data_IF_429447069490
#
_entry.id   IF_429447069490
#
_cell.length_a   1.000
_cell.length_b   1.000
_cell.length_c   1.000
_cell.angle_alpha   90.00
_cell.angle_beta   90.00
_cell.angle_gamma   90.00
#
_symmetry.space_group_name_H-M   'P 1'
#
loop_
_entity.id
_entity.type
_entity.pdbx_description
1 polymer ?
#
# COMPACT_ATOMS: atom_id res chain seq x y z
N UNK A 1 1.65 -0.14 1.15
CA UNK A 1 0.23 -0.51 0.42
C UNK A 1 -0.83 -0.65 1.73
N UNK A 2 -0.29 -1.14 2.88
CA UNK A 2 -1.30 -1.21 3.83
C UNK A 2 -2.35 -0.44 4.56
N UNK A 3 -1.96 1.00 4.52
CA UNK A 3 -2.62 1.86 4.31
C UNK A 3 -3.68 2.42 3.28
N UNK A 4 -3.20 2.06 2.19
CA UNK A 4 -4.18 2.10 0.98
C UNK A 4 -5.55 0.96 1.35
N UNK A 5 -5.27 -0.27 1.67
CA UNK A 5 -6.47 -0.70 2.30
C UNK A 5 -6.77 -0.33 3.69
N UNK A 6 -6.12 0.00 4.35
CA UNK A 6 -7.10 0.17 5.41
C UNK A 6 -8.04 1.60 5.24
N UNK A 7 -7.37 2.89 4.49
CA UNK A 7 -8.31 3.55 3.85
C UNK A 7 -9.87 3.13 2.92
N UNK A 8 -9.22 2.18 1.80
CA UNK A 8 -10.68 1.53 1.32
C UNK A 8 -11.67 1.23 2.60
N UNK A 9 -11.13 0.05 3.41
CA UNK A 9 -11.86 -0.25 4.56
C UNK A 9 -12.95 0.54 5.28
N UNK A 10 -11.87 1.49 5.40
CA UNK A 10 -13.17 2.91 6.08
C UNK A 10 -14.07 3.48 5.57
N UNK A 11 -14.69 2.96 4.54
CA UNK A 11 -15.57 4.09 3.78
C UNK A 11 -15.41 4.85 2.40
N UNK A 12 -13.64 5.45 3.09
CA UNK A 12 -13.44 6.78 1.95
C UNK A 12 -12.36 5.65 1.07
N UNK A 13 -13.32 6.13 -0.19
CA UNK A 13 -12.67 5.48 -1.25
C UNK A 13 -11.26 5.72 -1.59
N UNK A 14 -10.34 4.80 -2.34
CA UNK A 14 -9.67 5.32 -2.55
C UNK A 14 -9.50 5.86 -4.22
N UNK A 15 -9.20 7.55 -3.81
CA UNK A 15 -9.20 7.99 -5.16
C UNK A 15 -8.14 7.97 -6.23
N UNK A 16 -8.32 7.84 -7.37
CA UNK A 16 -7.32 7.78 -8.50
C UNK A 16 -5.86 7.44 -8.34
N UNK A 17 -5.14 7.97 -7.50
CA UNK A 17 -3.93 7.81 -7.59
C UNK A 17 -3.55 6.40 -6.64
N UNK A 18 -4.29 6.52 -5.50
CA UNK A 18 -4.47 5.45 -4.42
C UNK A 18 -4.65 4.32 -5.32
N UNK A 19 -5.31 4.09 -6.21
CA UNK A 19 -5.80 2.87 -7.20
C UNK A 19 -5.36 2.61 -7.99
N UNK A 20 -4.26 3.59 -8.49
CA UNK A 20 -3.06 3.44 -9.62
C UNK A 20 -2.26 2.86 -8.47
N UNK A 21 -1.79 3.55 -7.83
CA UNK A 21 -1.07 2.83 -7.06
C UNK A 21 -1.03 1.77 -6.47
N UNK A 22 -2.29 0.76 -5.63
CA UNK A 22 -2.37 -0.27 -5.46
C UNK A 22 -2.57 -1.66 -6.21
N UNK A 23 -3.56 -1.43 -7.32
CA UNK A 23 -3.92 -1.80 -8.61
C UNK A 23 -2.88 -2.92 -8.73
N UNK A 24 -1.24 -2.35 -9.53
CA UNK A 24 -0.32 -3.08 -9.88
C UNK A 24 -0.03 -3.53 -8.75
N UNK A 25 0.42 -3.14 -7.43
CA UNK A 25 1.14 -3.51 -6.28
C UNK A 25 0.23 -5.27 -6.24
N UNK A 26 -1.37 -5.04 -6.67
CA UNK A 26 -1.84 -6.63 -6.18
C UNK A 26 -1.63 -7.57 -7.29
N UNK A 27 -1.30 -7.15 -8.64
CA UNK A 27 -1.16 -7.96 -9.51
C UNK A 27 0.33 -8.68 -9.47
N UNK A 28 1.36 -7.85 -9.09
CA UNK A 28 2.48 -8.51 -9.05
C UNK A 28 2.85 -9.29 -7.26
N UNK A 29 2.07 -9.06 -6.64
CA UNK A 29 1.98 -9.91 -5.24
C UNK A 29 1.26 -11.33 -5.14
N UNK A 30 0.66 -11.45 -6.72
CA UNK A 30 -0.12 -12.56 -7.30
C UNK A 30 -1.44 -12.45 -7.05
N UNK A 31 -2.08 -11.56 -7.04
CA UNK A 31 -3.45 -11.71 -6.50
C UNK A 31 -3.50 -11.99 -8.10
N UNK A 32 -4.92 -12.72 -8.32
CA UNK A 32 -5.26 -13.02 -9.75
C UNK A 32 -6.42 -12.19 -10.13
N UNK A 33 -6.73 -11.80 -11.41
CA UNK A 33 -7.51 -11.06 -11.82
C UNK A 33 -8.98 -11.38 -11.37
N UNK A 34 -9.25 -12.80 -11.44
CA UNK A 34 -11.00 -13.11 -10.41
C UNK A 34 -10.80 -12.66 -9.13
N UNK A 35 -10.00 -13.04 -8.43
CA UNK A 35 -9.49 -12.45 -6.88
C UNK A 35 -9.70 -11.01 -7.12
N UNK A 36 -9.04 -10.10 -7.60
CA UNK A 36 -9.36 -8.98 -7.52
C UNK A 36 -10.45 -7.92 -8.17
N UNK A 37 -11.40 -9.05 -8.83
CA UNK A 37 -12.39 -8.44 -9.43
C UNK A 37 -13.28 -8.82 -8.24
N UNK A 38 -12.93 -9.55 -7.54
CA UNK A 38 -14.36 -9.73 -6.22
C UNK A 38 -14.17 -8.86 -5.19
N UNK A 39 -12.77 -8.82 -4.59
CA UNK A 39 -11.88 -7.98 -4.20
C UNK A 39 -12.16 -6.55 -4.26
N UNK A 40 -12.28 -5.96 -5.32
CA UNK A 40 -12.56 -4.69 -5.62
C UNK A 40 -13.90 -4.16 -5.88
N UNK A 41 -14.68 -5.27 -5.89
CA UNK A 41 -16.17 -5.05 -6.00
C UNK A 41 -16.47 -4.82 -4.54
N UNK A 42 -16.39 -5.93 -3.62
CA UNK A 42 -16.66 -5.99 -2.39
C UNK A 42 -16.02 -5.16 -1.17
N UNK A 43 -14.75 -3.90 -1.66
CA UNK A 43 -14.56 -3.30 -1.24
C UNK A 43 -14.96 -2.02 -1.79
N UNK A 44 -15.12 -1.38 -3.03
CA UNK A 44 -16.01 -0.87 -3.05
C UNK A 44 -17.60 -0.10 -3.00
N UNK A 45 -18.05 -1.26 -3.05
CA UNK A 45 -19.27 -1.92 -2.63
C UNK A 45 -19.77 -1.37 -1.39
N UNK A 46 -18.87 -1.21 -0.41
CA UNK A 46 -19.04 -0.36 1.03
C UNK A 46 -19.17 1.10 0.68
N UNK A 47 -19.43 1.56 -0.13
CA UNK A 47 -20.18 2.69 -0.04
C UNK A 47 -21.64 2.31 -0.97
N UNK A 48 -22.42 2.74 -0.15
CA UNK A 48 -23.85 2.45 -0.76
C UNK A 48 -24.06 2.94 -2.18
N UNK A 49 -23.23 4.48 -2.59
CA UNK A 49 -23.46 4.57 -3.80
C UNK A 49 -23.12 3.66 -4.64
N UNK A 50 -22.30 2.88 -4.85
CA UNK A 50 -21.49 2.10 -5.52
C UNK A 50 -22.15 1.09 -5.90
N UNK A 51 -23.68 1.16 -6.41
CA UNK A 51 -24.15 -0.17 -6.78
C UNK A 51 -23.39 -1.48 -7.65
N UNK A 52 -24.09 -2.24 -8.15
CA UNK A 52 -22.90 -3.00 -9.15
C UNK A 52 -22.96 -3.14 -10.54
N UNK A 53 -24.04 -2.05 -10.70
CA UNK A 53 -24.16 -1.75 -12.40
C UNK A 53 -23.22 -0.33 -12.11
N UNK A 54 -22.69 0.22 -11.59
CA UNK A 54 -21.87 1.31 -10.95
C UNK A 54 -20.68 0.61 -11.33
N UNK A 55 -19.99 -0.30 -10.20
CA UNK A 55 -18.72 -0.77 -10.35
C UNK A 55 -18.32 -1.80 -11.58
N UNK A 56 -19.47 -2.58 -12.45
CA UNK A 56 -19.18 -2.93 -13.94
C UNK A 56 -19.02 -1.88 -14.92
N UNK A 57 -19.74 -0.56 -14.79
CA UNK A 57 -19.84 0.19 -15.73
C UNK A 57 -18.13 1.40 -15.36
N UNK A 58 -18.12 1.38 -13.94
CA UNK A 58 -16.68 2.36 -13.54
C UNK A 58 -15.59 1.79 -13.19
N UNK A 59 -15.39 0.38 -12.63
CA UNK A 59 -14.55 0.24 -12.05
C UNK A 59 -13.80 -1.01 -13.32
N UNK A 60 -14.37 -1.86 -13.24
CA UNK A 60 -14.09 -3.10 -13.71
C UNK A 60 -13.42 -3.13 -15.20
N UNK A 61 -13.22 -2.15 -16.10
CA UNK A 61 -12.74 -2.18 -16.91
C UNK A 61 -11.18 -1.57 -16.50
N UNK A 62 -11.04 -0.67 -15.56
CA UNK A 62 -9.72 -0.51 -15.03
C UNK A 62 -9.16 -1.27 -14.26
N UNK A 63 -9.61 -2.31 -13.71
CA UNK A 63 -9.05 -3.78 -12.90
C UNK A 63 -8.67 -4.17 -13.82
N UNK A 64 -9.40 -4.81 -14.96
CA UNK A 64 -9.05 -6.03 -15.99
C UNK A 64 -7.89 -5.01 -17.08
N UNK A 65 -7.91 -3.65 -17.18
CA UNK A 65 -7.05 -3.30 -18.02
C UNK A 65 -5.50 -2.96 -16.82
N UNK A 66 -5.45 -2.67 -15.91
CA UNK A 66 -3.87 -2.89 -14.78
C UNK A 66 -3.68 -4.24 -15.11
N UNK A 67 -4.15 -5.27 -14.74
CA UNK A 67 -4.18 -6.67 -15.04
C UNK A 67 -3.94 -7.24 -16.83
N UNK A 68 -3.99 -6.69 -17.65
CA UNK A 68 -3.73 -6.75 -18.94
C UNK A 68 -4.55 -7.57 -19.93
N UNK A 69 -5.98 -7.39 -19.03
CA UNK A 69 -6.91 -8.43 -20.21
C UNK A 69 -8.25 -7.39 -20.88
N UNK A 70 -7.50 -5.99 -20.63
CA UNK A 70 -8.08 -5.01 -21.79
C UNK A 70 -6.95 -4.09 -22.52
N UNK A 71 -7.29 -3.24 -23.54
CA UNK A 71 -6.06 -2.63 -24.06
C UNK A 71 -5.10 -3.96 -24.74
N UNK A 72 -3.73 -2.75 -24.53
CA UNK A 72 -2.30 -3.94 -24.72
C UNK A 72 -1.90 -5.17 -24.50
N UNK A 73 -2.64 -5.30 -23.67
CA UNK A 73 -2.45 -6.65 -23.00
C UNK A 73 -1.64 -7.19 -21.96
N UNK A 74 -0.71 -5.52 -21.96
CA UNK A 74 0.73 -6.28 -20.57
C UNK A 74 0.57 -5.45 -19.60
N UNK A 75 -0.46 -5.30 -19.33
CA UNK A 75 -1.31 -4.84 -18.01
C UNK A 75 -0.25 -3.60 -16.88
N UNK A 76 -0.53 -3.10 -15.86
CA UNK A 76 0.28 -2.00 -15.37
C UNK A 76 1.77 -2.64 -14.61
N UNK A 77 2.76 -1.86 -14.42
CA UNK A 77 3.75 -2.21 -13.66
C UNK A 77 3.39 -1.48 -12.27
N UNK A 78 3.95 -1.97 -11.14
CA UNK A 78 3.94 -1.45 -10.05
C UNK A 78 5.05 -0.39 -9.85
N UNK A 79 4.68 0.71 -9.39
CA UNK A 79 5.20 1.67 -8.55
C UNK A 79 6.22 1.43 -7.77
N UNK A 80 8.27 1.52 -7.96
CA UNK A 80 8.84 1.33 -7.28
C UNK A 80 8.99 3.23 -5.96
N UNK A 81 9.28 2.75 -5.11
CA UNK A 81 9.41 3.76 -4.20
C UNK A 81 9.81 5.03 -4.62
N UNK A 82 10.97 5.29 -5.46
CA UNK A 82 10.79 6.68 -5.92
C UNK A 82 9.83 7.01 -7.05
N UNK A 83 9.24 6.33 -7.53
CA UNK A 83 7.84 6.21 -8.34
C UNK A 83 7.11 7.29 -6.99
N UNK A 84 6.51 6.18 -6.20
CA UNK A 84 5.64 6.56 -4.87
C UNK A 84 5.98 7.49 -3.98
N UNK A 85 7.18 8.08 -4.01
CA UNK A 85 7.75 9.39 -3.42
C UNK A 85 7.66 10.56 -4.32
N UNK A 86 7.41 11.07 -5.50
CA UNK A 86 7.54 11.43 -6.44
C UNK A 86 5.13 11.85 -6.42
N UNK A 87 4.71 11.15 -5.92
CA UNK A 87 3.36 11.45 -5.91
C UNK A 87 2.78 13.04 -5.01
N UNK A 88 2.36 14.30 -5.34
CA UNK A 88 1.57 15.35 -4.88
C UNK A 88 2.10 14.28 -3.52
N UNK A 89 1.27 15.35 -2.18
CA UNK A 89 0.96 14.84 -1.04
C UNK A 89 -0.38 14.96 -1.53
N UNK A 90 -1.12 13.70 -0.49
CA UNK A 90 -2.33 13.31 -0.61
C UNK A 90 -3.56 14.65 0.01
N UNK A 91 -4.30 15.13 -0.76
CA UNK A 91 -5.56 15.69 -0.16
C UNK A 91 -6.45 15.31 0.94
N UNK A 92 -7.29 16.02 1.72
CA UNK A 92 -8.23 15.67 2.57
C UNK A 92 -8.87 14.54 1.68
N UNK A 93 -9.30 13.55 2.46
CA UNK A 93 -9.90 12.24 1.59
C UNK A 93 -9.54 11.88 0.50
N UNK A 94 -7.99 11.31 0.73
CA UNK A 94 -7.26 10.99 -0.27
C UNK A 94 -6.10 10.40 0.27
N UNK A 95 -5.56 9.24 -0.13
CA UNK A 95 -4.59 8.08 0.38
C UNK A 95 -3.68 7.43 -0.47
N UNK A 96 -2.78 7.85 -0.79
CA UNK A 96 -1.37 7.63 -1.88
C UNK A 96 -0.33 8.08 -1.50
N UNK A 97 0.99 7.45 -2.45
CA UNK A 97 2.05 7.82 -1.66
C UNK A 97 3.16 7.24 -0.98
N UNK A 98 3.80 7.52 -0.40
CA UNK A 98 4.20 6.53 0.88
C UNK A 98 4.31 7.19 2.14
N UNK A 99 4.00 6.49 3.31
CA UNK A 99 3.11 6.45 4.57
C UNK A 99 4.84 7.17 5.37
N UNK A 100 5.53 6.76 4.91
CA UNK A 100 6.73 7.01 5.22
C UNK A 100 7.54 9.04 5.35
N UNK A 101 6.74 9.19 4.22
CA UNK A 101 6.95 10.84 3.42
C UNK A 101 6.38 11.48 4.06
N UNK A 102 7.08 12.43 4.79
CA UNK A 102 6.80 13.72 5.50
C UNK A 102 5.70 14.80 4.91
N UNK A 103 4.03 14.49 5.29
CA UNK A 103 2.89 14.81 4.58
C UNK A 103 1.93 14.33 3.78
N UNK A 104 2.95 12.89 3.57
CA UNK A 104 1.90 11.39 2.40
C UNK A 104 1.39 11.38 3.72
N UNK A 105 1.31 11.02 4.80
CA UNK A 105 0.54 10.27 5.58
C UNK A 105 -1.37 10.35 5.25
N UNK A 106 -1.67 11.13 4.50
CA UNK A 106 -2.77 11.57 4.10
C UNK A 106 -3.89 11.82 5.53
N UNK A 107 -5.26 11.38 6.15
CA UNK A 107 -5.84 11.76 6.82
C UNK A 107 -5.27 11.40 8.57
N UNK A 108 -4.23 10.50 8.53
CA UNK A 108 -3.74 9.90 9.44
C UNK A 108 -2.19 10.49 9.80
N UNK A 109 -1.85 10.36 10.78
CA UNK A 109 -1.05 10.71 11.58
C UNK A 109 0.43 9.55 11.48
N UNK A 110 1.33 9.46 11.18
CA UNK A 110 2.36 8.60 10.96
C UNK A 110 2.21 7.98 12.53
N UNK A 111 2.17 8.20 13.70
CA UNK A 111 2.13 7.87 14.84
C UNK A 111 0.87 6.96 15.01
N UNK A 112 -0.20 7.53 14.71
CA UNK A 112 -1.93 6.78 14.57
C UNK A 112 -1.44 5.32 14.29
N UNK A 113 -0.79 5.66 13.25
CA UNK A 113 -0.88 4.36 11.58
C UNK A 113 0.41 3.15 12.19
N UNK A 114 1.39 3.60 12.89
CA UNK A 114 2.69 2.73 12.96
C UNK A 114 1.46 1.92 14.61
N UNK A 115 0.97 2.35 15.17
CA UNK A 115 -0.01 1.78 16.66
C UNK A 115 -0.81 1.06 15.78
N UNK A 116 -1.40 1.57 15.01
CA UNK A 116 -2.63 0.94 13.99
C UNK A 116 -2.41 -0.37 13.73
N UNK A 117 -0.54 -0.43 13.54
CA UNK A 117 -0.12 -1.58 12.07
C UNK A 117 0.38 -2.11 13.40
N UNK A 118 0.47 -2.19 14.57
CA UNK A 118 0.77 -2.62 15.84
C UNK A 118 2.14 -2.68 16.35
N UNK A 119 2.60 -1.74 16.11
CA UNK A 119 4.10 -1.36 16.86
C UNK A 119 3.55 -0.36 18.24
N UNK A 120 4.65 -0.54 18.98
CA UNK A 120 4.64 -0.12 20.56
C UNK A 120 5.42 1.18 19.76
N UNK A 121 4.56 2.61 20.88
CA UNK A 121 5.26 3.73 20.72
C UNK A 121 7.19 3.72 21.06
N UNK A 122 7.28 2.91 21.53
CA UNK A 122 9.26 2.75 21.87
C UNK A 122 9.81 2.53 20.36
N UNK A 123 9.04 1.52 19.60
CA UNK A 123 9.60 0.63 18.91
C UNK A 123 8.81 1.58 16.85
N UNK A 124 8.45 2.45 17.55
CA UNK A 124 7.47 3.30 16.18
C UNK A 124 8.64 4.94 16.37
N UNK A 125 9.31 4.84 17.56
CA UNK A 125 10.15 6.12 17.82
C UNK A 125 11.30 6.33 16.94
N UNK A 126 11.97 5.06 16.21
CA UNK A 126 13.20 5.35 15.11
C UNK A 126 12.36 5.30 13.79
N UNK A 127 11.15 4.73 13.57
CA UNK A 127 10.67 5.00 12.26
C UNK A 127 10.16 6.32 12.29
N UNK A 128 9.51 6.88 13.32
CA UNK A 128 8.78 8.72 13.23
C UNK A 128 10.33 9.63 12.86
N UNK A 129 11.33 9.09 14.07
CA UNK A 129 12.36 10.17 13.87
C UNK A 129 13.17 10.17 12.50
N UNK A 130 12.79 8.54 11.75
CA UNK A 130 13.48 9.07 10.53
C UNK A 130 13.14 9.78 9.07
N UNK A 131 11.74 9.31 9.27
CA UNK A 131 10.39 10.53 8.69
C UNK A 131 10.61 11.90 8.71
N UNK A 132 10.81 12.15 10.14
CA UNK A 132 10.90 13.77 9.95
C UNK A 132 12.21 13.98 9.62
N UNK A 133 13.56 13.02 9.71
CA UNK A 133 14.20 13.84 8.96
C UNK A 133 14.53 13.46 7.21
N UNK A 134 13.47 13.33 7.12
CA UNK A 134 12.99 13.23 5.71
C UNK A 134 13.73 12.07 4.93
N UNK A 135 14.10 10.76 5.79
CA UNK A 135 14.73 9.86 4.88
C UNK A 135 13.40 8.57 4.94
N UNK A 136 12.06 8.77 3.86
CA UNK A 136 11.23 7.46 4.00
C UNK A 136 11.56 6.61 3.75
N UNK A 137 12.87 5.72 3.09
CA UNK A 137 13.30 4.57 2.87
C UNK A 137 13.96 4.41 4.36
N UNK A 138 14.79 5.05 4.81
CA UNK A 138 15.28 4.57 6.04
C UNK A 138 14.31 4.17 7.43
N UNK A 139 12.88 5.09 7.47
CA UNK A 139 11.72 5.10 8.32
C UNK A 139 11.03 3.36 7.79
N UNK A 140 11.11 3.19 6.49
CA UNK A 140 10.88 2.22 5.76
C UNK A 140 11.52 0.34 6.18
N UNK A 141 12.79 0.85 6.51
CA UNK A 141 13.56 -0.22 6.86
C UNK A 141 13.75 -0.37 8.84
N UNK A 142 13.16 0.97 9.10
CA UNK A 142 13.29 0.92 10.60
C UNK A 142 12.14 0.30 10.86
N UNK A 143 10.97 0.78 10.05
CA UNK A 143 9.61 -0.13 10.39
C UNK A 143 9.47 -1.64 10.15
N UNK A 144 10.31 -2.21 8.98
CA UNK A 144 10.66 -3.50 8.90
C UNK A 144 11.35 -4.41 9.74
N UNK A 145 12.06 -3.49 10.84
CA UNK A 145 12.68 -4.05 12.09
C UNK A 145 12.02 -4.45 13.44
N UNK A 146 11.16 -3.18 13.44
CA UNK A 146 10.70 -3.43 14.35
C UNK A 146 9.22 -4.32 13.89
N UNK A 147 8.39 -4.56 12.96
CA UNK A 147 7.42 -5.42 12.69
C UNK A 147 8.04 -6.91 12.70
N UNK A 148 9.39 -7.07 12.09
CA UNK A 148 10.17 -8.62 12.16
C UNK A 148 11.12 -8.71 13.50
N UNK A 149 10.82 -8.78 14.51
CA UNK A 149 12.43 -8.67 15.54
C UNK A 149 12.94 -9.96 15.72
N UNK A 150 12.46 -11.17 15.30
CA UNK A 150 12.45 -12.22 15.13
C UNK A 150 13.89 -12.48 14.01
N UNK A 151 13.67 -11.51 12.56
CA UNK A 151 14.42 -11.63 11.46
C UNK A 151 15.22 -10.56 11.43
N UNK A 152 16.20 -10.74 12.59
CA UNK A 152 16.97 -9.87 13.04
C UNK A 152 18.50 -9.89 12.07
N UNK A 153 18.79 -9.21 10.95
CA UNK A 153 20.06 -9.39 9.88
C UNK A 153 19.48 -9.80 8.49
N UNK A 154 17.96 -10.58 8.49
CA UNK A 154 17.52 -10.68 6.92
C UNK A 154 17.37 -8.96 5.92
N UNK A 155 17.14 -8.41 6.45
CA UNK A 155 16.85 -7.26 5.73
C UNK A 155 17.90 -6.85 4.62
N UNK A 156 18.58 -7.32 3.40
CA UNK A 156 19.49 -7.26 2.96
C UNK A 156 19.30 -5.65 1.81
N UNK A 157 19.89 -4.63 2.58
CA UNK A 157 19.89 -3.71 1.66
C UNK A 157 18.60 -2.59 1.92
N UNK A 158 18.64 -1.35 0.93
CA UNK A 158 17.40 -0.31 1.25
C UNK A 158 16.01 -1.46 0.24
N UNK A 159 15.26 -1.20 0.81
CA UNK A 159 13.97 -1.58 0.34
C UNK A 159 13.00 -0.73 -0.93
N UNK A 160 13.77 -0.90 -1.76
CA UNK A 160 13.55 -0.09 -3.39
C UNK A 160 11.82 0.19 -4.00
N UNK A 161 11.07 -1.18 -3.20
CA UNK A 161 10.03 -1.76 -4.26
C UNK A 161 9.21 -2.19 -2.76
N UNK A 162 7.47 -1.71 -3.15
CA UNK A 162 6.71 -2.05 -2.21
C UNK A 162 6.49 -3.69 -2.04
N UNK A 163 6.87 -4.47 -3.37
CA UNK A 163 6.45 -5.83 -3.73
C UNK A 163 7.77 -6.53 -3.01
N UNK A 164 8.78 -5.93 -2.91
CA UNK A 164 9.93 -6.22 -2.38
C UNK A 164 10.28 -6.50 -1.20
N UNK A 165 9.66 -5.20 -0.40
CA UNK A 165 9.40 -5.40 1.24
C UNK A 165 8.30 -6.58 1.35
N UNK A 166 7.18 -6.63 0.30
CA UNK A 166 6.25 -7.76 0.76
C UNK A 166 6.76 -8.91 0.82
N UNK A 167 7.48 -9.30 -0.72
CA UNK A 167 8.47 -10.52 -0.19
C UNK A 167 9.53 -10.95 0.68
N UNK A 168 10.30 -10.38 1.79
CA UNK A 168 10.98 -10.33 2.65
C UNK A 168 10.02 -10.32 3.82
N UNK A 169 8.93 -9.58 3.94
CA UNK A 169 8.09 -9.77 5.09
C UNK A 169 7.42 -11.48 5.27
N UNK A 170 6.93 -11.55 4.25
CA UNK A 170 6.63 -13.21 4.35
C UNK A 170 7.39 -14.03 4.19
N UNK A 171 8.67 -13.97 3.85
CA UNK A 171 9.58 -15.12 4.04
C UNK A 171 10.17 -14.88 5.74
N UNK A 172 10.12 -13.40 6.53
CA UNK A 172 10.51 -13.15 7.51
C UNK A 172 9.65 -14.05 8.34
N UNK A 173 7.92 -14.27 8.11
CA UNK A 173 7.08 -14.76 8.68
C UNK A 173 7.25 -15.83 8.69
N UNK A 174 7.71 -16.98 7.52
CA UNK A 174 7.89 -17.98 7.11
C UNK A 174 8.82 -18.33 8.29
N UNK A 175 9.93 -17.84 9.09
CA UNK A 175 10.88 -18.39 9.70
C UNK A 175 10.32 -18.48 10.76
N UNK A 176 9.43 -18.00 11.10
CA UNK A 176 8.58 -18.14 12.42
C UNK A 176 7.84 -19.32 13.09
N UNK A 177 7.43 -19.97 11.82
CA UNK A 177 6.68 -21.35 12.15
C UNK A 177 7.90 -22.59 12.00
#
# INVERSE_FOLDING_TARGET
MRHLVMHQRRGAHLQFQGRLQLRPFLRRAGMTLSDALRWWEVELRRDPEVTQAVFLREHRYQIERAYGARGHGRGAHPFGCNGIQKFPAPRHRQAHGCPFQQGHEGEYRLVDLLGHWGLTPVAAHAVIRASSAGKPSAACAEFFRAAHPWAAGRQRGDVRHPNEYLRQSLLAQADRL
#
